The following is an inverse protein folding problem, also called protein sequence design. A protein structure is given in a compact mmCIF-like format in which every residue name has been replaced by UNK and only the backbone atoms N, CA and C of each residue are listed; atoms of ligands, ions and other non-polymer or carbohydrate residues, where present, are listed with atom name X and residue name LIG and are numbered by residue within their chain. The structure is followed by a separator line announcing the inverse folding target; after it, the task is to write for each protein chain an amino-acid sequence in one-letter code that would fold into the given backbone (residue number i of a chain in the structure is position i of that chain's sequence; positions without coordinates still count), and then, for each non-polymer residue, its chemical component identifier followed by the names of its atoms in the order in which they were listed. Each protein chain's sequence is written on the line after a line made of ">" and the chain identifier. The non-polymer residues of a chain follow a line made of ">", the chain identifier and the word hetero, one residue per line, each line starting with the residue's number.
data_IF_010501413192
#
_entry.id   IF_010501413192
#
_cell.length_a   1.000
_cell.length_b   1.000
_cell.length_c   1.000
_cell.angle_alpha   90.00
_cell.angle_beta   90.00
_cell.angle_gamma   90.00
#
_symmetry.space_group_name_H-M   'P 1'
#
loop_
_entity.id
_entity.type
_entity.pdbx_description
1 polymer ?
#
# COMPACT_ATOMS: atom_id res chain seq x y z
N UNK A 1 5.92 51.77 -13.58
CA UNK A 1 5.40 50.06 -14.05
C UNK A 1 5.72 49.26 -12.41
N UNK A 2 7.06 49.30 -12.30
CA UNK A 2 7.08 48.27 -11.26
C UNK A 2 6.35 47.94 -10.22
N UNK A 3 6.06 49.41 -9.43
CA UNK A 3 5.28 49.85 -8.38
C UNK A 3 3.70 49.04 -8.81
N UNK A 4 2.92 49.46 -9.81
CA UNK A 4 1.61 49.19 -10.13
C UNK A 4 1.25 47.65 -10.07
N UNK A 5 2.54 47.25 -10.82
CA UNK A 5 2.46 45.42 -11.22
C UNK A 5 2.79 44.50 -9.41
N UNK A 6 3.55 45.84 -8.64
CA UNK A 6 3.63 44.70 -7.02
C UNK A 6 1.61 45.08 -6.39
N UNK A 7 1.56 46.30 -6.55
CA UNK A 7 0.25 46.49 -6.26
C UNK A 7 -1.00 45.10 -6.15
N UNK A 8 -1.01 45.06 -7.87
CA UNK A 8 -1.85 44.40 -8.77
C UNK A 8 -1.53 43.24 -8.22
N UNK A 9 -0.58 42.85 -7.91
CA UNK A 9 -0.05 41.31 -7.06
C UNK A 9 -0.50 41.60 -5.91
N UNK A 10 -0.53 42.20 -4.82
CA UNK A 10 -0.62 42.23 -3.56
C UNK A 10 -2.04 41.99 -3.47
N UNK A 11 -3.06 42.70 -4.28
CA UNK A 11 -3.91 43.08 -4.17
C UNK A 11 -4.89 41.38 -4.81
N UNK A 12 -4.23 40.79 -5.81
CA UNK A 12 -4.66 39.41 -6.35
C UNK A 12 -4.15 38.40 -5.12
N UNK A 13 -3.05 38.73 -4.43
CA UNK A 13 -2.63 37.49 -3.42
C UNK A 13 -3.68 37.72 -2.21
N UNK A 14 -3.71 38.90 -2.05
CA UNK A 14 -5.08 38.52 -0.49
C UNK A 14 -6.08 38.41 -0.81
N UNK A 15 -6.51 38.72 -1.80
CA UNK A 15 -8.31 38.09 -2.94
C UNK A 15 -8.14 36.41 -2.90
N UNK A 16 -7.18 36.00 -3.21
CA UNK A 16 -6.71 34.64 -3.21
C UNK A 16 -6.85 34.21 -2.27
N UNK A 17 -6.12 34.54 -1.22
CA UNK A 17 -5.69 34.12 0.49
C UNK A 17 -7.26 34.32 0.89
N UNK A 18 -7.98 35.30 0.98
CA UNK A 18 -9.22 35.30 1.45
C UNK A 18 -10.27 34.67 0.80
N UNK A 19 -10.61 34.08 -0.33
CA UNK A 19 -11.13 32.56 -1.13
C UNK A 19 -10.94 31.71 -0.36
N UNK A 20 -9.88 30.98 -0.52
CA UNK A 20 -9.35 30.03 0.14
C UNK A 20 -9.64 30.10 1.80
N UNK A 21 -9.44 30.90 2.40
CA UNK A 21 -9.50 30.35 3.21
C UNK A 21 -11.09 30.61 3.95
N UNK A 22 -12.20 31.25 2.98
CA UNK A 22 -13.48 30.72 2.87
C UNK A 22 -13.66 29.82 2.66
N UNK A 23 -13.39 29.11 1.96
CA UNK A 23 -13.47 27.69 1.33
C UNK A 23 -13.24 26.30 2.09
N UNK A 24 -11.70 26.72 2.82
CA UNK A 24 -11.16 26.28 4.24
C UNK A 24 -12.54 26.00 5.43
N UNK A 25 -12.53 27.36 5.64
CA UNK A 25 -13.68 27.66 7.06
C UNK A 25 -15.34 26.62 6.66
N UNK A 26 -15.58 26.36 5.57
CA UNK A 26 -16.86 25.72 5.01
C UNK A 26 -16.18 24.30 4.98
N UNK A 27 -15.53 23.78 4.00
CA UNK A 27 -14.86 22.55 4.25
C UNK A 27 -14.58 22.31 5.82
N UNK A 28 -13.70 22.66 6.94
CA UNK A 28 -14.04 22.54 8.00
C UNK A 28 -15.27 22.80 9.20
N UNK A 29 -16.04 23.56 8.54
CA UNK A 29 -17.25 23.49 9.11
C UNK A 29 -18.59 22.27 8.61
N UNK A 30 -18.05 21.51 7.76
CA UNK A 30 -18.73 20.66 7.40
C UNK A 30 -18.18 19.40 7.78
N UNK A 31 -17.06 19.37 9.11
CA UNK A 31 -16.58 18.49 9.22
C UNK A 31 -15.17 17.47 8.91
N UNK A 32 -14.67 18.18 7.49
CA UNK A 32 -13.42 17.52 6.93
C UNK A 32 -12.80 18.22 7.76
N UNK A 33 -11.16 17.37 7.67
CA UNK A 33 -9.55 17.83 8.15
C UNK A 33 -9.26 18.26 6.85
N UNK A 34 -8.39 19.77 7.22
CA UNK A 34 -8.14 20.80 6.61
C UNK A 34 -6.58 20.47 6.66
N UNK A 35 -5.70 20.13 7.65
CA UNK A 35 -4.54 20.07 8.33
C UNK A 35 -4.32 18.61 8.53
N UNK A 36 -2.77 18.61 8.15
CA UNK A 36 -1.64 17.64 8.80
C UNK A 36 -2.27 16.73 10.12
N UNK A 37 -1.89 18.16 10.71
CA UNK A 37 -2.09 17.86 12.36
C UNK A 37 -3.56 17.09 12.78
N UNK A 38 -4.68 17.95 11.95
CA UNK A 38 -6.12 17.16 12.01
C UNK A 38 -5.98 15.62 11.71
N UNK A 39 -5.39 15.04 10.70
CA UNK A 39 -4.91 14.34 10.16
C UNK A 39 -4.63 13.17 10.92
N UNK A 40 -3.24 13.06 11.84
CA UNK A 40 -2.66 12.34 12.16
C UNK A 40 -3.24 12.17 13.84
N UNK A 41 -4.25 13.29 14.31
CA UNK A 41 -4.73 12.49 15.23
C UNK A 41 -6.41 12.18 14.95
N UNK A 42 -6.33 11.97 13.75
CA UNK A 42 -7.89 11.02 13.35
C UNK A 42 -6.70 9.63 13.18
N UNK A 43 -5.55 9.37 12.88
CA UNK A 43 -5.15 7.98 12.48
C UNK A 43 -4.98 7.79 13.94
N UNK A 44 -5.63 6.85 14.74
CA UNK A 44 -5.80 6.29 15.84
C UNK A 44 -4.58 5.33 16.40
N UNK A 45 -3.77 5.59 17.54
CA UNK A 45 -2.44 4.89 18.05
C UNK A 45 -3.74 3.11 17.93
N UNK A 46 -2.69 1.92 17.72
CA UNK A 46 -3.21 0.32 17.71
C UNK A 46 -2.50 -0.16 19.32
N UNK A 47 -3.19 -0.91 19.97
CA UNK A 47 -1.93 -1.21 21.28
C UNK A 47 -1.28 -2.16 20.23
N UNK A 48 -0.15 -2.82 20.91
CA UNK A 48 0.50 -3.68 20.29
C UNK A 48 0.32 -4.94 19.84
N UNK A 49 -0.06 -5.82 21.02
CA UNK A 49 -1.02 -6.74 20.82
C UNK A 49 -2.20 -6.75 19.72
N UNK A 50 -3.03 -5.84 19.44
CA UNK A 50 -3.79 -5.96 18.15
C UNK A 50 -3.01 -5.45 16.88
N UNK A 51 -1.93 -4.63 16.72
CA UNK A 51 -1.35 -4.13 15.38
C UNK A 51 -1.00 -5.15 15.00
N UNK A 52 -1.63 -5.36 13.50
CA UNK A 52 -0.99 -6.27 12.38
C UNK A 52 0.07 -5.61 11.56
N UNK A 53 -0.16 -4.31 11.76
CA UNK A 53 1.22 -3.35 10.89
C UNK A 53 2.62 -3.69 11.68
N UNK A 54 2.87 -4.36 13.03
CA UNK A 54 3.82 -5.21 13.42
C UNK A 54 4.81 -6.26 12.84
N UNK A 55 3.66 -6.79 12.53
CA UNK A 55 3.88 -8.35 11.95
C UNK A 55 4.43 -8.41 10.20
N UNK A 56 3.52 -7.05 10.16
CA UNK A 56 3.94 -6.83 8.45
C UNK A 56 5.30 -5.69 8.21
N UNK A 57 5.61 -5.34 9.47
CA UNK A 57 6.66 -4.62 9.59
C UNK A 57 8.11 -5.68 9.40
N UNK A 58 7.76 -6.81 10.53
CA UNK A 58 8.83 -7.87 11.00
C UNK A 58 8.74 -8.44 9.33
N UNK A 59 7.64 -8.75 8.34
CA UNK A 59 8.23 -9.35 7.19
C UNK A 59 8.79 -8.61 6.28
N UNK A 60 8.64 -7.20 6.28
CA UNK A 60 9.86 -6.19 5.76
C UNK A 60 11.01 -6.33 5.89
N UNK A 61 11.78 -6.71 7.08
CA UNK A 61 13.58 -7.15 7.67
C UNK A 61 13.51 -8.37 6.86
N UNK A 62 12.76 -9.62 6.53
CA UNK A 62 12.49 -10.70 6.14
C UNK A 62 12.37 -10.76 4.81
N UNK A 63 12.24 -9.95 4.26
CA UNK A 63 11.78 -9.58 2.66
C UNK A 63 13.18 -9.04 1.44
N UNK A 64 13.34 -10.27 0.86
CA UNK A 64 14.27 -10.35 -0.33
C UNK A 64 13.65 -9.32 -1.57
N UNK A 65 14.47 -8.79 -1.67
CA UNK A 65 13.78 -7.63 -2.85
C UNK A 65 14.12 -7.79 -4.59
N UNK A 66 13.74 -8.28 -5.10
CA UNK A 66 14.09 -8.80 -6.57
C UNK A 66 14.43 -7.20 -7.31
N UNK A 67 14.67 -8.10 -8.57
CA UNK A 67 15.36 -6.60 -9.52
C UNK A 67 13.82 -5.78 -9.92
N UNK A 68 13.19 -4.97 -9.92
CA UNK A 68 12.07 -4.01 -10.01
C UNK A 68 11.69 -4.53 -11.74
N UNK A 69 12.40 -4.54 -12.61
CA UNK A 69 12.40 -5.03 -14.17
C UNK A 69 11.87 -6.25 -14.49
N UNK A 70 12.40 -7.01 -13.74
CA UNK A 70 12.40 -8.68 -13.63
C UNK A 70 11.19 -8.78 -12.77
N UNK A 71 10.46 -7.87 -12.42
CA UNK A 71 9.42 -8.48 -11.51
C UNK A 71 8.28 -7.43 -12.55
N UNK A 72 8.54 -6.76 -13.14
CA UNK A 72 7.74 -6.12 -13.59
C UNK A 72 7.26 -6.99 -15.80
N UNK A 73 8.50 -7.65 -16.00
CA UNK A 73 8.65 -8.10 -17.23
C UNK A 73 7.37 -9.80 -16.56
N UNK A 74 7.41 -10.43 -15.38
CA UNK A 74 7.09 -11.24 -15.21
C UNK A 74 5.41 -10.89 -14.76
N UNK A 75 4.98 -9.79 -13.88
CA UNK A 75 3.59 -9.68 -14.01
C UNK A 75 3.03 -9.85 -15.27
N UNK A 76 3.90 -8.90 -16.54
CA UNK A 76 3.24 -8.79 -18.02
C UNK A 76 2.84 -10.22 -18.44
N UNK A 77 4.22 -11.08 -18.37
CA UNK A 77 3.83 -12.41 -18.73
C UNK A 77 2.87 -12.95 -18.21
N UNK A 78 2.48 -12.96 -16.94
CA UNK A 78 1.83 -14.15 -16.19
C UNK A 78 0.22 -13.09 -16.57
N UNK A 79 0.52 -12.20 -16.95
CA UNK A 79 -1.10 -11.46 -17.88
C UNK A 79 -1.76 -12.10 -19.02
N UNK A 80 -0.89 -12.56 -19.93
CA UNK A 80 -0.54 -13.03 -21.09
C UNK A 80 -0.97 -14.57 -21.20
N UNK A 81 -0.24 -14.97 -19.80
CA UNK A 81 -0.87 -16.64 -20.19
C UNK A 81 -2.32 -16.67 -19.90
N UNK A 82 -3.24 -17.42 -20.67
CA UNK A 82 -4.14 -18.00 -20.83
C UNK A 82 -4.43 -18.90 -19.73
N UNK A 83 -5.36 -18.81 -18.80
CA UNK A 83 -5.57 -19.28 -17.52
C UNK A 83 -5.85 -20.82 -17.18
N UNK A 84 -6.23 -21.29 -18.84
CA UNK A 84 -6.55 -23.01 -18.83
C UNK A 84 -5.08 -23.56 -19.56
N UNK A 85 -3.73 -22.62 -19.38
CA UNK A 85 -2.61 -22.82 -19.66
C UNK A 85 -1.58 -23.43 -18.49
N UNK A 86 -0.69 -24.16 -18.23
CA UNK A 86 0.23 -23.67 -17.13
C UNK A 86 1.71 -23.27 -17.50
N UNK A 87 1.67 -22.31 -16.49
CA UNK A 87 2.97 -21.68 -16.94
C UNK A 87 4.06 -22.18 -17.47
N UNK A 88 4.84 -21.46 -18.45
CA UNK A 88 6.26 -21.47 -19.34
C UNK A 88 7.07 -21.71 -17.79
N UNK A 89 7.67 -22.80 -18.18
CA UNK A 89 8.90 -23.50 -17.32
C UNK A 89 9.56 -22.35 -16.42
N UNK A 90 10.18 -21.50 -17.16
CA UNK A 90 10.93 -20.23 -16.92
C UNK A 90 10.63 -19.70 -15.93
N UNK A 91 9.64 -19.40 -16.18
CA UNK A 91 8.28 -18.66 -15.28
C UNK A 91 7.87 -19.19 -13.83
N UNK A 92 7.69 -20.02 -13.93
CA UNK A 92 7.57 -21.45 -12.93
C UNK A 92 8.59 -21.28 -12.06
N UNK A 93 10.20 -21.84 -12.64
CA UNK A 93 10.64 -21.61 -11.73
C UNK A 93 11.63 -20.99 -10.99
N UNK A 94 11.34 -19.56 -11.91
CA UNK A 94 11.61 -17.78 -11.55
C UNK A 94 10.68 -17.71 -10.17
N UNK A 95 8.87 -17.83 -10.25
CA UNK A 95 8.30 -17.64 -9.18
C UNK A 95 9.10 -18.69 -7.76
N UNK A 96 8.83 -19.99 -8.05
CA UNK A 96 9.78 -21.11 -7.33
C UNK A 96 10.70 -20.36 -6.37
N UNK A 97 11.90 -19.67 -7.43
CA UNK A 97 13.08 -19.30 -6.55
C UNK A 97 12.96 -18.01 -5.32
N UNK A 98 11.70 -17.31 -6.22
CA UNK A 98 11.64 -15.94 -4.99
C UNK A 98 10.52 -16.48 -4.18
N UNK A 99 9.77 -16.84 -4.37
CA UNK A 99 8.99 -17.72 -3.05
C UNK A 99 9.49 -18.28 -2.11
N UNK A 100 10.38 -19.34 -2.30
CA UNK A 100 10.83 -20.11 -1.61
C UNK A 100 12.64 -18.60 -0.93
N UNK A 101 13.08 -17.96 -1.48
CA UNK A 101 13.72 -16.92 -1.26
C UNK A 101 13.42 -15.73 0.03
N UNK A 102 12.34 -15.62 -0.75
CA UNK A 102 10.90 -15.11 0.98
C UNK A 102 10.50 -16.07 1.98
N UNK A 103 10.26 -17.08 2.11
CA UNK A 103 9.29 -17.75 2.69
C UNK A 103 9.13 -17.52 4.01
N UNK A 104 10.47 -17.36 4.77
CA UNK A 104 10.27 -16.61 6.12
C UNK A 104 9.20 -15.14 6.15
N UNK A 105 9.23 -13.98 5.11
CA UNK A 105 8.30 -13.03 5.39
C UNK A 105 7.03 -13.95 4.78
N UNK A 106 6.95 -14.66 4.14
CA UNK A 106 5.55 -15.10 3.88
C UNK A 106 4.76 -15.85 5.21
N UNK A 107 5.76 -16.70 5.55
CA UNK A 107 5.17 -17.13 7.04
C UNK A 107 4.02 -16.34 7.90
N UNK A 108 5.28 -15.08 8.25
CA UNK A 108 4.83 -13.99 9.02
C UNK A 108 3.43 -13.22 8.02
N UNK A 109 3.76 -13.42 7.15
CA UNK A 109 2.03 -12.55 6.45
C UNK A 109 0.94 -13.63 6.10
N UNK A 110 1.24 -14.72 6.20
CA UNK A 110 0.02 -15.77 6.82
C UNK A 110 -0.55 -15.54 8.10
N UNK A 111 -0.13 -15.43 9.14
CA UNK A 111 -0.35 -15.23 10.82
C UNK A 111 -1.20 -14.30 10.78
N UNK A 112 -1.20 -13.33 10.34
CA UNK A 112 -1.85 -12.02 10.75
C UNK A 112 -3.60 -11.75 10.40
N UNK A 113 -3.88 -12.83 9.33
CA UNK A 113 -5.33 -12.55 8.93
C UNK A 113 -6.12 -12.44 9.95
N UNK A 114 -6.13 -12.77 11.32
CA UNK A 114 -7.18 -12.58 12.20
C UNK A 114 -7.02 -11.03 12.77
N UNK A 115 -6.33 -10.07 12.43
CA UNK A 115 -5.49 -8.59 13.60
C UNK A 115 -6.99 -7.93 12.76
N UNK A 116 -7.98 -6.93 13.05
CA UNK A 116 -8.70 -6.27 12.29
C UNK A 116 -8.38 -4.69 12.47
N UNK A 117 -7.26 -4.79 13.13
CA UNK A 117 -6.03 -2.97 13.26
C UNK A 117 -4.92 -3.15 13.17
N UNK A 118 -5.14 -2.08 12.49
CA UNK A 118 -3.31 -1.45 11.92
C UNK A 118 -3.18 0.08 12.12
N UNK A 119 -1.93 0.13 12.64
CA UNK A 119 -1.37 1.38 12.39
C UNK A 119 0.01 1.15 12.27
N UNK A 120 0.43 1.87 10.93
CA UNK A 120 1.94 2.22 10.61
C UNK A 120 2.41 3.39 11.34
N UNK A 121 3.78 3.44 11.57
CA UNK A 121 4.48 4.52 12.04
C UNK A 121 4.72 5.62 11.10
N UNK A 122 3.47 5.85 10.37
CA UNK A 122 3.58 7.39 9.70
C UNK A 122 3.55 8.57 10.57
N UNK A 123 4.62 9.54 10.37
CA UNK A 123 4.23 10.62 10.66
C UNK A 123 3.58 12.20 9.68
N UNK A 124 2.39 12.58 9.67
CA UNK A 124 1.58 12.80 9.01
C UNK A 124 2.05 14.49 9.18
N UNK A 125 2.46 14.82 9.91
CA UNK A 125 3.21 15.98 10.02
C UNK A 125 3.87 16.78 9.12
N UNK A 126 4.49 15.62 8.70
CA UNK A 126 5.78 16.25 7.58
C UNK A 126 4.77 16.52 6.17
N UNK A 127 3.74 16.11 5.61
CA UNK A 127 2.68 16.69 4.23
C UNK A 127 3.71 16.20 3.36
N UNK A 128 4.11 17.16 2.10
CA UNK A 128 4.79 16.19 0.93
C UNK A 128 5.62 15.68 1.20
N UNK A 129 6.48 15.89 2.55
CA UNK A 129 8.01 15.09 2.96
C UNK A 129 7.41 13.66 3.84
N UNK A 130 6.45 13.33 3.69
CA UNK A 130 6.41 11.90 4.77
C UNK A 130 6.90 11.26 4.08
N UNK A 131 7.42 10.12 4.41
CA UNK A 131 7.73 9.03 4.25
C UNK A 131 7.24 8.19 3.70
N UNK A 132 6.85 6.94 2.47
CA UNK A 132 6.47 6.38 2.43
C UNK A 132 6.71 4.38 2.23
N UNK A 133 7.71 4.69 2.45
CA UNK A 133 8.63 3.59 2.57
C UNK A 133 7.78 1.88 2.65
N UNK A 134 6.95 1.62 3.85
CA UNK A 134 5.90 1.11 4.17
C UNK A 134 4.89 0.74 2.79
N UNK A 135 4.67 1.78 2.16
CA UNK A 135 3.72 1.69 0.94
C UNK A 135 4.21 0.51 -0.35
N UNK A 136 5.51 0.89 -0.39
CA UNK A 136 6.46 0.21 -1.54
C UNK A 136 6.81 -1.37 -1.15
N UNK A 137 6.79 -1.40 0.15
CA UNK A 137 7.02 -2.77 0.69
C UNK A 137 5.83 -3.48 1.05
N UNK A 138 4.53 -2.83 1.09
CA UNK A 138 3.70 -3.52 0.90
C UNK A 138 2.83 -4.31 -0.38
N UNK A 139 3.42 -3.08 -1.31
CA UNK A 139 3.27 -4.04 -2.74
C UNK A 139 4.18 -4.55 -3.34
N UNK A 140 5.26 -4.80 -2.52
CA UNK A 140 6.21 -6.08 -2.84
C UNK A 140 5.66 -7.53 -2.08
N UNK A 141 5.26 -7.19 -1.38
CA UNK A 141 4.59 -8.26 -0.13
C UNK A 141 3.55 -8.79 -1.21
N UNK A 142 2.40 -8.05 -1.30
CA UNK A 142 1.18 -8.24 -2.44
C UNK A 142 1.52 -9.13 -3.52
N UNK A 143 3.12 -8.84 -4.35
CA UNK A 143 3.26 -9.48 -5.26
C UNK A 143 4.14 -11.30 -4.89
N UNK A 144 4.81 -11.26 -4.02
CA UNK A 144 4.80 -12.55 -3.50
C UNK A 144 4.20 -13.28 -3.16
N UNK A 145 3.04 -13.26 -2.44
CA UNK A 145 1.63 -13.69 -2.22
C UNK A 145 0.60 -14.14 -3.20
N UNK A 146 0.70 -13.40 -4.73
CA UNK A 146 0.44 -13.42 -5.78
C UNK A 146 1.23 -14.88 -6.12
N UNK A 147 2.55 -14.58 -6.43
CA UNK A 147 3.20 -15.69 -6.75
C UNK A 147 2.89 -17.12 -6.49
N UNK A 148 3.45 -17.10 -4.81
CA UNK A 148 2.56 -18.17 -4.49
C UNK A 148 0.95 -18.40 -4.63
N UNK A 149 -0.21 -17.70 -4.69
CA UNK A 149 -0.68 -18.54 -5.08
C UNK A 149 -0.93 -19.04 -6.61
N UNK A 150 -0.19 -18.23 -7.54
CA UNK A 150 0.03 -19.15 -8.62
C UNK A 150 0.59 -20.70 -8.94
N UNK A 151 1.72 -20.63 -7.74
CA UNK A 151 2.05 -21.68 -7.74
C UNK A 151 1.62 -22.81 -6.93
N UNK A 152 0.85 -22.75 -5.95
CA UNK A 152 -0.34 -23.72 -5.97
C UNK A 152 -1.26 -23.81 -6.47
N UNK A 153 -1.97 -23.04 -7.57
CA UNK A 153 -2.45 -23.45 -8.11
C UNK A 153 -2.31 -24.27 -9.62
N UNK A 154 -0.95 -23.93 -10.14
CA UNK A 154 -0.11 -25.09 -10.90
C UNK A 154 0.37 -26.20 -10.31
N UNK A 155 0.14 -26.41 -8.91
CA UNK A 155 0.33 -27.88 -8.24
C UNK A 155 -0.73 -28.38 -7.74
N UNK A 156 -1.72 -28.27 -8.29
CA UNK A 156 -3.40 -28.53 -7.97
C UNK A 156 -3.46 -28.40 -6.57
N UNK A 157 -3.09 -27.44 -5.72
CA UNK A 157 -3.43 -27.13 -4.43
C UNK A 157 -4.35 -25.82 -4.70
N UNK A 158 -5.73 -26.01 -4.72
CA UNK A 158 -6.37 -24.92 -4.37
C UNK A 158 -6.64 -24.28 -3.07
N UNK A 159 -6.36 -25.11 -1.89
CA UNK A 159 -6.48 -24.44 -0.57
C UNK A 159 -5.46 -23.55 -0.31
N UNK A 160 -4.74 -24.11 -0.52
CA UNK A 160 -3.35 -23.11 -0.19
C UNK A 160 -3.02 -21.91 -0.89
N UNK A 161 -3.48 -22.10 -2.38
CA UNK A 161 -3.77 -21.03 -3.61
C UNK A 161 -4.80 -20.11 -2.60
N UNK A 162 -5.83 -20.54 -2.03
CA UNK A 162 -6.84 -19.47 -1.50
C UNK A 162 -6.47 -19.26 -0.40
N UNK A 163 -5.45 -19.44 0.67
CA UNK A 163 -4.96 -19.13 1.68
C UNK A 163 -4.06 -17.90 1.30
N UNK A 164 -2.97 -17.89 0.28
CA UNK A 164 -2.20 -17.04 0.07
C UNK A 164 -2.84 -15.73 -0.40
N UNK A 165 -4.71 -15.96 -1.58
CA UNK A 165 -4.89 -14.70 -1.77
C UNK A 165 -5.71 -14.19 -0.51
N UNK A 166 -5.94 -15.05 0.49
CA UNK A 166 -6.98 -13.99 1.91
C UNK A 166 -5.86 -13.44 2.49
N UNK A 167 -4.28 -14.53 3.01
CA UNK A 167 -3.68 -13.39 3.08
C UNK A 167 -3.28 -12.23 2.44
N UNK A 168 -3.25 -11.94 1.06
CA UNK A 168 -3.13 -10.41 0.53
C UNK A 168 -4.43 -9.69 0.79
N UNK A 169 -5.40 -10.65 0.66
CA UNK A 169 -6.36 -9.64 1.19
C UNK A 169 -6.18 -9.05 2.48
N UNK A 170 -5.89 -9.78 3.62
CA UNK A 170 -5.67 -9.17 4.95
C UNK A 170 -4.72 -8.30 5.34
N UNK A 171 -3.55 -8.32 4.26
CA UNK A 171 -2.54 -6.84 3.99
C UNK A 171 -3.12 -6.08 3.36
N UNK A 172 -4.21 -6.08 2.29
CA UNK A 172 -4.17 -4.48 1.80
C UNK A 172 -5.26 -4.20 3.08
N UNK A 173 -6.04 -4.71 3.57
CA UNK A 173 -6.96 -4.39 5.04
C UNK A 173 -6.33 -3.77 5.68
N UNK A 174 -4.30 -4.17 6.31
CA UNK A 174 -3.89 -3.22 6.91
C UNK A 174 -3.89 -1.57 6.66
N UNK A 175 -4.15 -1.35 5.47
CA UNK A 175 -4.63 0.05 4.88
C UNK A 175 -5.18 0.83 5.07
N UNK A 176 -6.42 0.09 5.52
CA UNK A 176 -7.84 0.70 5.49
C UNK A 176 -7.88 2.61 6.58
N UNK A 177 -7.54 2.38 7.49
CA UNK A 177 -7.53 3.19 8.43
C UNK A 177 -6.34 4.35 8.14
N UNK A 178 -5.47 3.92 7.12
CA UNK A 178 -4.21 5.14 6.97
C UNK A 178 -4.83 6.22 5.70
N UNK A 179 -5.31 7.13 6.40
CA UNK A 179 -5.61 8.49 5.73
C UNK A 179 -5.32 9.29 4.85
N UNK A 180 -4.58 7.96 3.52
CA UNK A 180 -3.94 8.78 2.56
C UNK A 180 -4.46 8.27 1.26
N UNK A 181 -4.32 8.81 0.07
CA UNK A 181 -5.14 8.77 -1.10
C UNK A 181 -3.86 7.42 -1.97
N UNK A 182 -2.87 7.60 -1.39
CA UNK A 182 -1.35 6.70 -2.04
C UNK A 182 -2.02 5.51 -1.34
N UNK A 183 -2.37 5.16 -0.32
CA UNK A 183 -2.20 4.23 0.89
C UNK A 183 -3.78 3.01 0.51
N UNK A 184 -4.84 3.67 0.03
CA UNK A 184 -5.74 3.84 -0.28
C UNK A 184 -5.80 3.15 -2.13
N UNK A 185 -5.13 3.76 -2.54
CA UNK A 185 -4.70 3.42 -4.63
C UNK A 185 -4.11 2.05 -4.23
N UNK A 186 -3.55 2.00 -3.22
CA UNK A 186 -2.26 0.33 -3.19
C UNK A 186 -3.15 -0.25 -2.54
N UNK A 187 -3.84 -0.05 -1.61
CA UNK A 187 -4.80 -0.64 -0.60
C UNK A 187 -5.85 -2.27 -2.04
N UNK A 188 -6.45 -0.92 -2.94
CA UNK A 188 -7.11 -1.40 -3.76
C UNK A 188 -6.28 -2.38 -5.09
N UNK A 189 -5.37 -1.82 -5.01
CA UNK A 189 -4.57 -2.79 -6.19
C UNK A 189 -3.98 -4.42 -5.69
N UNK A 190 -4.10 -3.74 -4.43
CA UNK A 190 -3.49 -5.46 -3.31
C UNK A 190 -4.73 -6.20 -3.47
N UNK A 191 -5.46 -5.85 -3.25
CA UNK A 191 -6.95 -6.50 -3.40
C UNK A 191 -7.56 -7.32 -4.78
N UNK A 192 -6.93 -6.74 -5.91
CA UNK A 192 -7.24 -6.71 -7.41
C UNK A 192 -6.17 -7.42 -7.56
N UNK A 193 -5.03 -8.45 -6.77
CA UNK A 193 -4.57 -9.12 -7.14
C UNK A 193 -4.59 -10.41 -7.09
N UNK A 194 -6.15 -10.83 -6.26
CA UNK A 194 -6.56 -12.23 -6.88
C UNK A 194 -7.12 -12.41 -7.73
#
# INVERSE_FOLDING_TARGET
>A
MLGLLVVTFLIWRINLSVQISKRLAALKAAGYRISSAELDVYYKAVPENENAALLVMQAFEQLKLGEARQDDEDRIQLRLVPRSTSLPLSLKKRFSQQVEANRAALALLHQFGTRLKSRYPVDFTQGPYTDWKQISRITVCARMLRKEAVLHTESSNPAAAAESVQAGLALARTLKYEPNVISQIVRIRANFCA
#
